data_IF_153018789987
#
_entry.id   IF_153018789987
#
_cell.length_a   1.000
_cell.length_b   1.000
_cell.length_c   1.000
_cell.angle_alpha   90.00
_cell.angle_beta   90.00
_cell.angle_gamma   90.00
#
_symmetry.space_group_name_H-M   'P 1'
#
loop_
_entity.id
_entity.type
_entity.pdbx_description
1 polymer ?
#
# COMPACT_ATOMS: atom_id res chain seq x y z
N UNK A 1 14.42 -5.44 -9.91
CA UNK A 1 13.39 -5.88 -8.23
C UNK A 1 12.07 -6.03 -8.30
N UNK A 2 11.23 -6.27 -7.45
CA UNK A 2 9.77 -6.70 -8.04
C UNK A 2 8.96 -5.98 -6.55
N UNK A 3 8.13 -4.82 -6.88
CA UNK A 3 7.08 -5.06 -6.15
C UNK A 3 5.51 -5.11 -6.23
N UNK A 4 4.89 -5.66 -4.53
CA UNK A 4 3.55 -5.65 -5.18
C UNK A 4 2.96 -4.19 -5.26
N UNK A 5 2.12 -3.89 -6.17
CA UNK A 5 1.05 -2.78 -6.31
C UNK A 5 -0.32 -3.12 -6.29
N UNK A 6 -0.96 -2.85 -5.14
CA UNK A 6 -2.33 -3.02 -5.32
C UNK A 6 -3.10 -0.76 -5.07
N UNK A 7 -4.18 -1.41 -5.82
CA UNK A 7 -4.81 0.18 -6.20
C UNK A 7 -6.27 0.23 -5.15
N UNK A 8 -6.66 1.00 -4.38
CA UNK A 8 -7.68 1.02 -3.47
C UNK A 8 -9.11 0.29 -4.41
N UNK A 9 -10.13 -0.62 -4.32
CA UNK A 9 -11.36 -0.84 -4.73
C UNK A 9 -11.83 -0.71 -4.06
N UNK A 10 -12.27 0.60 -3.70
CA UNK A 10 -13.49 1.00 -3.24
C UNK A 10 -14.53 -0.09 -3.59
N UNK A 11 -15.70 -0.77 -2.64
CA UNK A 11 -16.74 -1.49 -2.42
C UNK A 11 -17.70 -0.12 -3.02
N UNK A 12 -18.40 -0.33 -4.02
CA UNK A 12 -19.20 1.10 -4.50
C UNK A 12 -19.20 2.12 -5.53
N UNK A 13 -18.57 2.32 -6.33
CA UNK A 13 -18.34 3.23 -7.44
C UNK A 13 -18.83 2.46 -8.78
N UNK A 14 -20.59 2.72 -8.59
CA UNK A 14 -21.54 3.24 -9.82
C UNK A 14 -21.34 4.14 -10.71
N UNK A 15 -20.75 4.11 -11.42
CA UNK A 15 -20.90 5.27 -12.52
C UNK A 15 -22.72 5.45 -12.78
N UNK A 16 -22.81 6.27 -12.07
CA UNK A 16 -24.42 6.91 -12.28
C UNK A 16 -23.76 8.26 -13.84
N UNK A 17 -24.26 7.32 -14.47
CA UNK A 17 -24.72 8.29 -15.83
C UNK A 17 -26.08 8.66 -16.11
N UNK A 18 -26.17 10.05 -15.78
CA UNK A 18 -27.25 11.15 -16.17
C UNK A 18 -27.64 11.01 -17.00
N UNK A 19 -29.37 10.66 -16.84
CA UNK A 19 -30.09 10.99 -18.14
C UNK A 19 -31.65 11.49 -17.52
N UNK A 20 -32.49 12.22 -17.75
CA UNK A 20 -33.46 13.16 -17.74
C UNK A 20 -34.54 12.31 -18.34
N UNK A 21 -35.54 11.59 -17.89
CA UNK A 21 -36.88 11.35 -18.24
C UNK A 21 -37.45 11.48 -19.62
N UNK A 22 -38.48 10.63 -19.90
CA UNK A 22 -39.49 9.12 -19.85
C UNK A 22 -40.21 8.70 -20.92
N UNK A 23 -40.36 7.37 -20.08
CA UNK A 23 -40.97 6.56 -20.34
C UNK A 23 -41.71 5.82 -22.03
N UNK A 24 -41.20 4.44 -21.72
CA UNK A 24 -42.05 3.09 -22.70
C UNK A 24 -42.08 3.21 -24.35
N UNK A 25 -41.93 1.85 -24.83
CA UNK A 25 -41.42 0.69 -24.70
C UNK A 25 -40.97 -0.25 -25.27
N UNK A 26 -40.46 -1.43 -24.80
CA UNK A 26 -39.50 -2.78 -24.94
C UNK A 26 -38.41 -2.37 -25.87
N UNK A 27 -37.49 -2.60 -25.07
CA UNK A 27 -35.90 -3.47 -25.78
C UNK A 27 -35.69 -4.03 -24.35
N UNK A 28 -35.23 -5.92 -25.20
CA UNK A 28 -34.83 -6.79 -24.13
C UNK A 28 -33.55 -6.02 -23.42
N UNK A 29 -33.50 -5.64 -22.19
CA UNK A 29 -32.28 -5.14 -21.82
C UNK A 29 -31.38 -6.64 -21.48
N UNK A 30 -30.45 -6.82 -22.63
CA UNK A 30 -29.79 -7.61 -22.11
C UNK A 30 -29.23 -7.57 -20.59
N UNK A 31 -29.09 -7.74 -19.57
CA UNK A 31 -28.35 -8.17 -18.47
C UNK A 31 -27.51 -8.55 -18.49
N UNK A 32 -26.41 -8.20 -19.67
CA UNK A 32 -25.17 -9.00 -19.44
C UNK A 32 -24.55 -8.83 -17.85
N UNK A 33 -24.90 -9.91 -16.89
CA UNK A 33 -23.69 -10.38 -15.97
C UNK A 33 -22.54 -10.27 -16.48
N UNK A 34 -21.70 -8.56 -15.84
CA UNK A 34 -20.39 -8.64 -16.03
C UNK A 34 -19.80 -8.90 -15.24
N UNK A 35 -19.57 -10.84 -15.84
CA UNK A 35 -18.31 -11.51 -15.51
C UNK A 35 -17.18 -10.76 -15.51
N UNK A 36 -16.89 -10.09 -13.79
CA UNK A 36 -15.63 -10.02 -13.74
C UNK A 36 -14.73 -11.41 -13.83
N UNK A 37 -13.73 -11.44 -15.22
CA UNK A 37 -13.29 -12.56 -15.52
C UNK A 37 -12.05 -12.73 -14.99
N UNK A 38 -12.24 -14.05 -14.40
CA UNK A 38 -11.21 -15.12 -13.50
C UNK A 38 -10.31 -14.59 -14.15
N UNK A 39 -9.07 -14.30 -13.40
CA UNK A 39 -7.81 -13.73 -13.76
C UNK A 39 -6.76 -14.91 -13.34
N UNK A 40 -5.78 -16.06 -14.22
CA UNK A 40 -5.06 -16.97 -14.38
C UNK A 40 -3.46 -16.42 -13.72
N UNK A 41 -3.16 -15.20 -13.65
CA UNK A 41 -1.80 -14.50 -12.98
C UNK A 41 -1.84 -13.18 -13.05
N UNK A 42 -1.83 -12.76 -12.01
CA UNK A 42 -1.08 -11.25 -11.39
C UNK A 42 -0.64 -11.05 -12.49
N UNK A 43 -0.70 -10.06 -13.25
CA UNK A 43 0.08 -9.05 -14.18
C UNK A 43 1.42 -8.58 -13.97
N UNK A 44 2.37 -8.29 -14.51
CA UNK A 44 3.62 -8.05 -14.14
C UNK A 44 3.97 -6.75 -15.47
N UNK A 45 4.30 -5.59 -14.90
CA UNK A 45 4.41 -4.66 -15.65
C UNK A 45 5.68 -4.24 -15.38
N UNK A 46 6.62 -3.57 -16.48
CA UNK A 46 7.85 -3.22 -16.50
C UNK A 46 8.25 -1.64 -16.57
N UNK A 47 8.41 -1.28 -15.37
CA UNK A 47 8.59 0.56 -15.35
C UNK A 47 9.80 0.61 -16.37
N UNK A 48 10.33 0.03 -16.85
CA UNK A 48 11.50 0.29 -18.20
C UNK A 48 10.84 1.15 -19.28
N UNK A 49 9.59 0.27 -19.62
CA UNK A 49 8.95 0.63 -20.78
C UNK A 49 8.34 1.95 -20.74
N UNK A 50 8.49 2.88 -19.94
CA UNK A 50 8.10 4.50 -20.04
C UNK A 50 9.05 5.01 -20.52
N UNK A 51 10.35 4.76 -20.34
CA UNK A 51 11.01 5.20 -21.07
C UNK A 51 11.95 4.89 -22.44
N UNK A 52 11.20 3.47 -23.01
CA UNK A 52 11.78 2.67 -23.76
C UNK A 52 10.85 3.52 -25.50
N UNK A 53 10.43 4.30 -25.87
CA UNK A 53 9.55 4.59 -26.67
C UNK A 53 8.48 4.68 -26.46
N UNK A 54 7.70 5.39 -27.20
CA UNK A 54 5.76 5.87 -27.16
C UNK A 54 5.57 4.42 -27.21
N UNK A 55 5.38 3.44 -28.32
CA UNK A 55 5.18 2.43 -27.81
C UNK A 55 5.05 1.38 -27.31
N UNK A 56 6.28 1.55 -26.21
CA UNK A 56 6.58 0.80 -25.38
C UNK A 56 5.55 1.45 -24.19
N UNK A 57 5.70 2.61 -24.09
CA UNK A 57 4.66 3.57 -23.03
C UNK A 57 3.32 2.76 -23.14
N UNK A 58 2.73 2.85 -24.33
CA UNK A 58 1.68 2.79 -24.94
C UNK A 58 1.12 1.24 -24.08
N UNK A 59 1.91 0.35 -24.59
CA UNK A 59 1.91 -1.08 -23.98
C UNK A 59 1.72 -1.00 -21.81
N UNK A 60 2.64 -0.25 -21.38
CA UNK A 60 2.50 -0.24 -20.35
C UNK A 60 1.31 0.01 -19.69
N UNK A 61 0.91 1.31 -20.57
CA UNK A 61 -0.62 2.24 -20.08
C UNK A 61 -1.77 1.06 -20.27
N UNK A 62 -1.87 0.17 -21.12
CA UNK A 62 -2.57 -0.57 -21.84
C UNK A 62 -2.44 -1.85 -20.76
N UNK A 63 -1.69 -2.23 -20.04
CA UNK A 63 -1.20 -3.36 -18.96
C UNK A 63 -1.81 -2.68 -17.95
N UNK A 64 -1.72 -1.42 -17.33
CA UNK A 64 -1.93 -0.81 -16.24
C UNK A 64 -3.69 -0.89 -16.28
N UNK A 65 -4.30 -0.05 -17.50
CA UNK A 65 -5.38 -0.52 -17.45
C UNK A 65 -5.96 -1.78 -17.12
N UNK A 66 -5.56 -2.56 -17.70
CA UNK A 66 -6.31 -4.25 -17.57
C UNK A 66 -6.10 -4.05 -16.15
N UNK A 67 -4.74 -4.66 -15.73
CA UNK A 67 -4.47 -4.76 -14.58
C UNK A 67 -5.36 -3.98 -13.38
N UNK A 68 -5.86 -2.35 -13.01
CA UNK A 68 -6.55 -2.19 -12.36
C UNK A 68 -8.17 -2.27 -12.78
N UNK A 69 -8.66 -2.52 -13.58
CA UNK A 69 -9.75 -2.51 -13.94
C UNK A 69 -10.36 -4.15 -13.79
N UNK A 70 -9.33 -4.93 -13.89
CA UNK A 70 -9.86 -6.85 -14.08
C UNK A 70 -9.38 -7.51 -12.86
N UNK A 71 -8.13 -7.01 -11.94
CA UNK A 71 -7.28 -7.44 -11.09
C UNK A 71 -7.18 -6.58 -9.76
N UNK A 72 -6.80 -5.80 -9.69
CA UNK A 72 -6.77 -4.75 -8.56
C UNK A 72 -5.41 -4.83 -8.03
N UNK A 73 -4.89 -5.73 -8.60
CA UNK A 73 -3.05 -5.71 -8.00
C UNK A 73 -2.29 -6.08 -9.21
N UNK A 74 -0.58 -5.91 -9.47
CA UNK A 74 0.22 -6.15 -10.35
C UNK A 74 1.34 -6.05 -9.49
N UNK A 75 2.73 -7.28 -10.02
CA UNK A 75 3.91 -6.46 -9.88
C UNK A 75 4.50 -5.63 -10.73
N UNK A 76 5.79 -4.37 -10.00
CA UNK A 76 6.14 -3.32 -10.62
C UNK A 76 7.33 -3.94 -10.59
N UNK A 77 7.84 -4.17 -11.75
CA UNK A 77 9.65 -4.54 -12.19
C UNK A 77 10.03 -3.25 -12.41
N UNK A 78 11.58 -3.39 -12.62
CA UNK A 78 12.58 -2.23 -11.98
C UNK A 78 12.25 -1.01 -11.61
N UNK A 79 11.35 -0.47 -10.88
CA UNK A 79 10.45 0.53 -10.26
C UNK A 79 12.06 1.62 -10.29
N UNK A 80 11.86 2.89 -10.35
CA UNK A 80 12.75 3.89 -10.01
C UNK A 80 13.05 4.56 -8.76
N UNK A 81 13.28 3.08 -8.00
CA UNK A 81 13.97 3.09 -6.37
C UNK A 81 15.57 2.24 -6.55
N UNK A 82 15.96 3.23 -5.75
CA UNK A 82 17.47 2.45 -5.72
C UNK A 82 17.75 1.41 -4.90
N UNK A 83 18.15 0.06 -5.80
CA UNK A 83 18.97 -1.18 -5.23
C UNK A 83 19.60 -1.11 -3.97
N UNK A 84 20.29 0.32 -3.60
CA UNK A 84 21.17 -0.10 -2.53
C UNK A 84 20.45 0.07 -1.30
N UNK A 85 19.35 1.42 -1.85
CA UNK A 85 18.57 1.56 -0.60
C UNK A 85 17.75 1.03 -0.62
N UNK A 86 16.82 -0.24 -0.92
CA UNK A 86 16.26 -0.95 -1.11
C UNK A 86 16.70 -2.44 -0.26
N UNK A 87 18.23 -2.83 -0.31
CA UNK A 87 18.87 -3.64 0.02
C UNK A 87 19.27 -3.07 1.45
N UNK A 88 19.63 -2.14 1.69
CA UNK A 88 19.43 -1.17 2.86
C UNK A 88 19.02 -1.55 4.02
N UNK A 89 17.13 -1.27 3.83
CA UNK A 89 16.06 -0.99 4.32
C UNK A 89 15.83 -2.70 4.75
N UNK A 90 15.77 -3.82 3.90
CA UNK A 90 15.90 -5.26 4.21
C UNK A 90 16.69 -5.33 4.79
N UNK A 91 18.03 -5.09 5.20
CA UNK A 91 18.95 -5.52 6.20
C UNK A 91 19.17 -4.95 7.44
N UNK A 92 18.16 -3.68 7.82
CA UNK A 92 17.62 -3.27 8.79
C UNK A 92 16.36 -3.81 9.42
N UNK A 93 15.63 -4.27 8.49
CA UNK A 93 14.43 -4.67 8.88
C UNK A 93 14.48 -5.82 9.91
N UNK A 94 15.39 -6.72 10.12
CA UNK A 94 15.56 -8.03 10.98
C UNK A 94 16.09 -7.49 12.33
N UNK A 95 16.75 -6.20 12.22
CA UNK A 95 18.05 -5.87 13.13
C UNK A 95 17.42 -4.64 14.35
N UNK A 96 16.16 -3.98 13.36
CA UNK A 96 14.87 -3.47 14.19
C UNK A 96 14.15 -4.46 14.93
N UNK A 97 13.81 -5.49 15.00
CA UNK A 97 13.11 -6.68 15.43
C UNK A 97 13.65 -7.49 16.45
N UNK A 98 15.31 -7.34 16.70
CA UNK A 98 16.04 -7.76 17.69
C UNK A 98 16.57 -6.80 18.65
N UNK A 99 16.29 -5.56 18.60
CA UNK A 99 16.46 -4.46 19.38
C UNK A 99 15.76 -5.43 20.51
N UNK A 100 16.57 -5.19 21.69
CA UNK A 100 15.81 -5.40 22.87
C UNK A 100 14.05 -4.88 23.36
N UNK A 101 13.94 -6.33 24.17
CA UNK A 101 12.40 -5.75 23.82
C UNK A 101 11.86 -4.63 24.82
N UNK A 102 12.40 -4.31 25.99
CA UNK A 102 12.45 -2.89 26.64
C UNK A 102 12.49 -1.78 25.36
N UNK A 103 13.65 -1.73 24.89
CA UNK A 103 14.11 -0.66 23.77
C UNK A 103 12.51 -0.67 22.92
N UNK A 104 12.11 -1.92 22.34
CA UNK A 104 10.97 -1.67 21.23
C UNK A 104 9.78 -1.45 21.96
N UNK A 105 9.53 -1.70 23.12
CA UNK A 105 8.19 -1.44 23.89
C UNK A 105 8.85 0.37 24.44
N UNK A 106 9.42 0.86 24.73
CA UNK A 106 9.65 2.25 24.69
C UNK A 106 9.09 3.27 23.16
N UNK A 107 9.37 2.33 22.21
CA UNK A 107 8.85 3.50 20.99
C UNK A 107 7.97 2.86 20.68
N UNK A 108 6.65 2.15 21.42
CA UNK A 108 4.92 1.26 21.28
C UNK A 108 4.46 2.79 20.93
N UNK A 109 3.49 2.51 20.13
CA UNK A 109 2.34 3.21 19.32
C UNK A 109 1.45 3.82 20.80
N UNK A 110 1.71 2.90 21.63
CA UNK A 110 0.54 3.66 22.30
C UNK A 110 1.08 5.01 23.34
N UNK A 111 2.20 4.92 23.15
CA UNK A 111 2.36 6.51 23.80
C UNK A 111 2.40 7.30 22.64
N UNK A 112 1.92 7.41 21.67
CA UNK A 112 2.17 8.38 20.14
C UNK A 112 1.09 8.46 20.00
N UNK A 113 0.28 10.25 20.39
CA UNK A 113 -1.13 10.44 19.51
C UNK A 113 -1.08 10.15 18.09
N UNK A 114 -0.48 9.99 17.24
CA UNK A 114 -0.04 9.83 16.07
C UNK A 114 -0.23 8.13 15.31
N UNK A 115 -0.32 7.55 16.59
CA UNK A 115 -0.21 5.90 16.51
C UNK A 115 1.42 5.55 15.67
N UNK A 116 2.38 5.72 15.53
CA UNK A 116 3.55 6.52 15.08
C UNK A 116 4.46 5.08 15.95
N UNK A 117 5.01 4.37 15.87
CA UNK A 117 6.20 3.41 16.53
C UNK A 117 6.01 1.60 16.79
N UNK A 118 6.02 1.52 17.46
CA UNK A 118 6.21 -0.12 17.64
C UNK A 118 4.99 -0.85 17.55
N UNK A 119 4.37 -2.02 17.45
CA UNK A 119 3.44 -2.85 17.97
C UNK A 119 3.81 -4.44 18.41
N UNK A 120 3.49 -4.93 19.28
CA UNK A 120 3.85 -5.77 19.82
C UNK A 120 3.12 -6.96 19.07
N UNK A 121 3.98 -8.43 19.34
CA UNK A 121 3.89 -9.28 18.70
C UNK A 121 2.38 -9.76 18.82
N UNK A 122 1.37 -10.05 18.17
CA UNK A 122 -0.21 -10.55 18.32
C UNK A 122 -0.91 -9.54 19.23
N UNK A 123 -0.61 -8.49 19.09
CA UNK A 123 -1.22 -7.01 19.59
C UNK A 123 -2.62 -6.64 18.13
N UNK A 124 -2.34 -6.76 17.00
CA UNK A 124 -3.31 -6.77 16.14
C UNK A 124 -4.23 -7.32 15.75
N UNK A 125 -5.71 -7.36 15.92
CA UNK A 125 -6.53 -8.31 15.44
C UNK A 125 -7.68 -7.92 14.47
N UNK A 126 -7.46 -9.36 13.37
CA UNK A 126 -8.31 -8.74 12.27
C UNK A 126 -9.11 -9.90 12.05
N UNK A 127 -10.97 -9.48 11.76
CA UNK A 127 -11.93 -10.26 12.15
C UNK A 127 -12.28 -11.19 12.99
N UNK A 128 -11.24 -10.83 14.11
CA UNK A 128 -11.89 -11.46 15.46
C UNK A 128 -10.72 -12.75 15.85
N UNK A 129 -9.94 -12.86 14.85
CA UNK A 129 -8.38 -13.60 15.36
C UNK A 129 -7.04 -12.46 15.55
N UNK A 130 -6.14 -13.17 15.83
CA UNK A 130 -4.66 -12.62 16.37
C UNK A 130 -3.94 -12.63 15.56
N UNK A 131 -3.47 -11.63 14.44
CA UNK A 131 -2.12 -11.72 13.75
C UNK A 131 -1.09 -11.60 14.12
N UNK A 132 -0.65 -13.01 13.63
CA UNK A 132 0.72 -13.18 14.88
C UNK A 132 2.29 -12.46 13.35
N UNK A 133 1.81 -10.83 14.08
CA UNK A 133 2.93 -10.05 13.32
C UNK A 133 3.44 -9.36 14.95
N UNK A 134 4.72 -8.35 14.63
CA UNK A 134 4.92 -7.12 15.26
C UNK A 134 5.39 -6.34 14.16
N UNK A 135 5.15 -5.15 14.18
CA UNK A 135 5.30 -4.01 13.31
C UNK A 135 6.08 -2.93 14.06
N UNK A 136 6.04 -2.09 12.74
CA UNK A 136 6.73 -1.01 12.83
C UNK A 136 5.97 0.70 12.34
N UNK A 137 5.09 1.36 12.95
CA UNK A 137 4.61 2.24 11.61
C UNK A 137 5.16 3.67 11.93
N UNK A 138 5.19 4.30 10.66
CA UNK A 138 6.02 5.34 10.48
C UNK A 138 4.79 6.04 9.42
N UNK A 139 5.74 7.25 9.03
CA UNK A 139 4.58 8.21 8.05
C UNK A 139 5.64 9.12 7.16
N UNK A 140 4.75 10.09 6.63
CA UNK A 140 5.83 11.68 6.03
C UNK A 140 6.49 11.61 7.01
N UNK A 141 7.98 12.40 6.73
CA UNK A 141 8.57 13.10 7.81
C UNK A 141 7.37 14.68 8.74
N UNK A 142 7.48 14.52 10.49
CA UNK A 142 6.56 15.55 10.50
C UNK A 142 7.50 16.77 10.39
N UNK A 143 6.69 17.90 9.74
CA UNK A 143 7.65 19.07 9.99
C UNK A 143 7.14 20.24 10.86
N UNK A 144 5.96 19.64 11.85
CA UNK A 144 5.54 20.73 13.19
C UNK A 144 4.66 21.20 13.00
N UNK A 145 3.71 21.23 11.86
CA UNK A 145 2.50 21.97 11.80
C UNK A 145 1.47 22.07 12.28
N UNK A 146 1.57 21.10 13.37
CA UNK A 146 0.09 21.13 14.19
C UNK A 146 -0.64 21.93 14.83
N UNK A 147 -1.61 22.32 14.65
CA UNK A 147 -2.60 23.97 15.57
C UNK A 147 -2.45 22.70 17.16
N UNK A 148 -2.19 23.13 17.59
CA UNK A 148 -2.72 22.84 19.42
C UNK A 148 -4.14 22.70 19.37
N UNK A 149 -5.20 23.53 19.06
CA UNK A 149 -6.56 23.57 18.82
C UNK A 149 -7.39 23.51 17.68
N UNK A 150 -6.57 22.75 16.76
CA UNK A 150 -7.05 21.96 15.12
C UNK A 150 -8.11 21.14 16.21
N UNK A 151 -9.24 20.58 15.78
CA UNK A 151 -9.61 19.48 15.83
C UNK A 151 -8.91 18.19 15.84
N UNK A 152 -9.21 16.70 16.61
CA UNK A 152 -8.53 15.41 16.81
C UNK A 152 -7.95 14.83 16.01
N UNK A 153 -8.67 14.86 15.00
CA UNK A 153 -8.14 14.15 13.74
C UNK A 153 -6.81 14.37 13.39
N UNK A 154 -6.45 15.64 13.84
CA UNK A 154 -4.81 16.34 13.45
C UNK A 154 -3.67 15.50 14.00
N UNK A 155 -4.47 14.96 15.10
CA UNK A 155 -3.32 13.92 15.92
C UNK A 155 -2.63 12.67 15.50
N UNK A 156 -3.50 12.53 14.39
CA UNK A 156 -3.05 11.38 13.20
C UNK A 156 -1.84 11.94 12.80
N UNK A 157 -1.13 13.25 12.53
CA UNK A 157 0.00 13.55 11.81
C UNK A 157 0.82 14.26 13.23
N UNK A 158 2.06 12.90 13.02
CA UNK A 158 3.00 13.70 13.75
C UNK A 158 4.21 12.86 14.21
N UNK A 159 5.50 12.93 14.51
CA UNK A 159 6.11 12.46 14.07
C UNK A 159 6.05 11.17 15.04
N UNK A 160 7.04 9.68 14.04
CA UNK A 160 7.46 8.46 14.69
C UNK A 160 8.64 8.37 15.68
N UNK A 161 8.39 7.40 16.60
CA UNK A 161 9.10 7.02 17.19
C UNK A 161 10.14 6.45 17.25
N UNK A 162 11.14 6.63 16.77
CA UNK A 162 12.37 6.24 15.57
C UNK A 162 13.48 5.85 16.84
N UNK A 163 14.22 4.24 16.83
CA UNK A 163 14.65 4.31 17.91
C UNK A 163 15.90 4.76 17.65
N UNK A 164 16.81 4.98 18.72
CA UNK A 164 18.22 5.86 18.99
C UNK A 164 18.89 5.55 17.60
N UNK A 165 19.96 6.53 17.75
CA UNK A 165 21.06 6.38 16.45
C UNK A 165 22.28 5.03 17.29
N UNK A 166 22.18 5.61 18.62
CA UNK A 166 23.07 4.55 19.17
C UNK A 166 22.24 3.33 20.14
N UNK A 167 21.05 2.89 19.43
CA UNK A 167 20.42 1.36 19.63
C UNK A 167 20.54 1.17 18.17
N UNK A 168 20.08 1.50 16.88
CA UNK A 168 20.37 1.63 15.69
C UNK A 168 20.62 2.49 14.72
N UNK A 169 22.20 2.46 15.09
CA UNK A 169 22.85 3.41 13.69
C UNK A 169 22.51 3.60 12.46
N UNK A 170 21.31 4.41 11.79
CA UNK A 170 21.44 5.20 10.39
C UNK A 170 20.20 4.35 9.90
N UNK A 171 19.37 3.49 10.97
CA UNK A 171 17.98 3.12 10.31
C UNK A 171 17.64 4.46 10.15
N UNK A 172 17.31 5.46 10.96
CA UNK A 172 15.79 6.49 11.00
C UNK A 172 16.33 6.91 8.90
N UNK A 173 17.54 7.55 8.56
CA UNK A 173 18.19 7.96 7.49
C UNK A 173 18.17 6.85 6.50
N UNK A 174 17.97 5.77 6.87
CA UNK A 174 17.98 5.04 5.87
C UNK A 174 16.36 4.65 5.00
N UNK A 175 15.48 4.43 6.44
CA UNK A 175 14.02 4.34 6.09
C UNK A 175 13.26 5.74 5.51
N UNK A 176 14.09 6.59 5.99
CA UNK A 176 13.52 8.05 5.39
C UNK A 176 13.87 8.14 3.85
N UNK A 177 15.31 7.83 3.33
CA UNK A 177 15.36 8.03 2.51
C UNK A 177 14.84 7.10 1.73
N UNK A 178 14.82 5.79 1.35
CA UNK A 178 14.09 4.98 1.17
C UNK A 178 12.12 5.34 1.00
N UNK A 179 11.59 5.98 1.95
CA UNK A 179 10.34 6.51 2.19
C UNK A 179 10.03 7.56 0.67
N UNK A 180 11.33 8.45 0.92
CA UNK A 180 11.15 9.65 -0.09
C UNK A 180 10.85 9.14 -1.71
N UNK A 181 11.59 7.92 -2.13
CA UNK A 181 11.46 7.37 -3.30
C UNK A 181 10.40 6.52 -3.30
N UNK A 182 9.79 5.94 -2.54
CA UNK A 182 8.18 5.30 -2.62
C UNK A 182 7.18 6.25 -2.54
N UNK A 183 7.32 8.07 -1.79
CA UNK A 183 6.72 8.36 -2.20
C UNK A 183 6.48 9.12 -3.60
N UNK A 184 7.86 9.34 -4.23
CA UNK A 184 7.73 10.03 -5.78
C UNK A 184 7.17 8.85 -6.60
N UNK A 185 7.91 7.60 -6.45
CA UNK A 185 7.01 6.49 -7.23
C UNK A 185 5.71 6.90 -6.98
N UNK A 186 4.65 7.14 -5.93
CA UNK A 186 3.61 6.68 -5.44
C UNK A 186 2.60 8.27 -6.33
N UNK A 187 3.91 9.36 -6.90
CA UNK A 187 2.88 9.99 -7.36
C UNK A 187 2.91 9.80 -8.87
N UNK A 188 4.08 9.42 -9.68
CA UNK A 188 3.91 9.04 -10.79
C UNK A 188 3.94 8.09 -11.49
N UNK A 189 3.10 7.14 -10.22
CA UNK A 189 2.33 5.88 -10.63
C UNK A 189 0.65 6.67 -10.35
N UNK A 190 0.45 7.28 -9.52
CA UNK A 190 -1.17 7.53 -9.64
C UNK A 190 -1.05 8.74 -11.04
N UNK A 191 -0.14 9.68 -11.41
CA UNK A 191 -0.35 10.26 -12.80
C UNK A 191 -0.23 9.43 -13.87
N UNK A 192 0.11 8.14 -14.04
CA UNK A 192 -0.01 7.12 -15.14
C UNK A 192 -1.26 5.60 -14.90
N UNK A 193 -1.74 5.98 -13.88
CA UNK A 193 -3.23 5.51 -13.19
C UNK A 193 -4.31 6.93 -14.02
N UNK A 194 -3.86 7.68 -14.24
CA UNK A 194 -4.71 9.01 -14.50
C UNK A 194 -4.99 8.61 -16.32
N UNK A 195 -3.50 8.75 -16.51
CA UNK A 195 -3.38 8.28 -17.91
C UNK A 195 -4.11 6.89 -18.38
N UNK A 196 -3.79 5.96 -17.60
CA UNK A 196 -4.88 4.87 -17.99
C UNK A 196 -6.11 4.76 -17.82
N UNK A 197 -6.38 5.83 -17.40
CA UNK A 197 -8.04 6.00 -17.55
C UNK A 197 -8.49 6.88 -18.21
N UNK A 198 -7.76 7.09 -19.12
CA UNK A 198 -8.19 8.60 -20.03
C UNK A 198 -8.15 9.81 -19.51
N UNK A 199 -7.92 10.27 -18.61
CA UNK A 199 -7.85 10.70 -17.57
C UNK A 199 -6.67 12.24 -17.62
N UNK A 200 -6.89 13.73 -17.88
CA UNK A 200 -5.23 14.38 -17.71
C UNK A 200 -3.96 13.79 -16.49
N UNK A 201 -2.86 13.54 -16.99
CA UNK A 201 -1.98 13.15 -15.64
C UNK A 201 -2.18 13.86 -14.38
N UNK A 202 -2.72 14.89 -14.39
CA UNK A 202 -2.87 15.83 -13.18
C UNK A 202 -4.32 15.82 -12.48
N UNK A 203 -5.13 14.76 -13.03
CA UNK A 203 -6.23 14.50 -12.59
C UNK A 203 -6.58 14.24 -10.91
N UNK A 204 -5.85 13.51 -10.56
CA UNK A 204 -5.97 13.61 -8.57
C UNK A 204 -5.18 14.45 -8.00
N UNK A 205 -4.35 15.87 -8.40
CA UNK A 205 -3.66 16.68 -7.95
C UNK A 205 -4.62 17.63 -6.80
N UNK A 206 -5.63 17.33 -7.28
CA UNK A 206 -6.89 18.72 -6.32
C UNK A 206 -7.02 17.46 -5.06
N UNK A 207 -6.85 16.52 -4.87
CA UNK A 207 -6.99 14.97 -4.05
C UNK A 207 -5.63 15.28 -2.77
N UNK A 208 -4.81 15.95 -3.39
CA UNK A 208 -3.65 16.25 -2.74
C UNK A 208 -3.52 16.76 -1.68
N UNK A 209 -2.90 17.15 -0.56
CA UNK A 209 -2.81 18.29 -0.04
C UNK A 209 -1.55 19.16 -0.45
N UNK A 210 -1.42 20.29 -0.15
CA UNK A 210 -0.22 21.05 -0.88
C UNK A 210 -0.15 22.01 -0.02
N UNK A 211 1.49 22.03 -0.04
CA UNK A 211 2.96 21.31 -0.60
C UNK A 211 2.56 19.82 -0.40
N UNK A 212 2.88 19.36 -1.43
CA UNK A 212 2.71 17.84 -2.07
C UNK A 212 3.16 16.86 -0.93
N UNK A 213 4.93 17.62 -0.06
CA UNK A 213 5.77 17.13 1.23
C UNK A 213 4.55 17.09 2.30
N UNK A 214 3.44 17.73 2.54
CA UNK A 214 2.57 17.60 3.98
C UNK A 214 1.47 16.58 3.39
N UNK A 215 1.69 16.17 2.55
CA UNK A 215 0.80 14.66 1.91
C UNK A 215 0.90 13.26 3.16
N UNK A 216 0.16 12.80 4.16
CA UNK A 216 0.19 11.51 4.73
C UNK A 216 0.14 10.60 4.03
N UNK A 217 1.12 9.98 3.55
CA UNK A 217 1.62 8.55 3.49
C UNK A 217 2.35 8.02 4.77
N UNK A 218 1.41 6.71 4.78
CA UNK A 218 1.72 5.74 6.00
C UNK A 218 2.66 4.53 5.39
N UNK A 219 3.43 4.17 6.07
CA UNK A 219 4.67 3.31 6.13
C UNK A 219 4.80 2.03 7.42
N UNK A 220 4.70 1.05 7.49
CA UNK A 220 4.95 0.03 8.08
C UNK A 220 6.33 -1.24 7.80
N UNK A 221 7.03 -1.23 8.61
CA UNK A 221 7.80 -2.59 8.89
C UNK A 221 7.58 -3.41 9.05
N UNK A 222 7.17 -4.81 8.82
CA UNK A 222 6.46 -6.00 9.37
C UNK A 222 7.38 -7.13 9.27
N UNK A 223 7.32 -7.87 10.45
CA UNK A 223 7.93 -9.17 10.80
C UNK A 223 6.75 -9.99 10.83
N UNK A 224 7.14 -11.25 10.12
CA UNK A 224 5.87 -12.59 11.02
C UNK A 224 7.15 -13.62 11.16
N UNK A 225 6.70 -13.76 12.94
CA UNK A 225 7.52 -15.10 13.04
C UNK A 225 7.34 -16.32 12.69
N UNK A 226 7.74 -17.17 12.87
CA UNK A 226 7.70 -18.49 13.09
C UNK A 226 6.38 -19.11 13.88
N UNK A 227 5.49 -19.48 13.53
CA UNK A 227 4.18 -19.95 14.47
C UNK A 227 4.81 -21.11 15.03
N UNK A 228 4.31 -20.95 16.46
CA UNK A 228 4.35 -22.48 17.07
C UNK A 228 3.18 -23.53 16.32
N UNK A 229 3.98 -24.48 16.35
CA UNK A 229 2.89 -26.02 15.70
C UNK A 229 1.65 -25.70 16.70
N UNK A 230 0.59 -25.79 15.84
CA UNK A 230 -0.63 -26.25 16.13
C UNK A 230 -1.36 -24.50 16.66
N UNK A 231 -0.94 -23.66 16.19
CA UNK A 231 -1.62 -22.24 15.72
C UNK A 231 -2.05 -22.21 14.88
N UNK A 232 -3.26 -20.80 14.83
CA UNK A 232 -3.66 -20.59 13.11
C UNK A 232 -2.51 -20.19 11.98
N UNK A 233 -2.91 -20.63 11.28
CA UNK A 233 -1.63 -19.71 10.02
C UNK A 233 -1.95 -18.15 9.23
N UNK A 234 -2.79 -17.35 10.44
CA UNK A 234 -3.00 -16.46 10.01
C UNK A 234 -1.83 -15.17 10.29
N UNK A 235 -1.10 -14.95 9.32
CA UNK A 235 -0.34 -13.78 9.72
C UNK A 235 -0.98 -12.51 9.53
N UNK A 236 -1.84 -12.25 8.64
CA UNK A 236 -2.59 -10.96 8.68
C UNK A 236 -4.32 -11.37 8.19
N UNK A 237 -5.42 -11.79 8.90
CA UNK A 237 -6.67 -11.73 8.05
C UNK A 237 -6.61 -11.00 6.84
N UNK A 238 -7.71 -11.26 6.10
CA UNK A 238 -8.23 -11.00 4.58
C UNK A 238 -8.67 -9.61 5.03
N UNK A 239 -8.04 -8.20 4.37
CA UNK A 239 -8.65 -6.79 4.61
C UNK A 239 -8.34 -6.06 3.32
N UNK A 240 -8.35 -4.75 3.61
CA UNK A 240 -8.59 -4.25 2.60
C UNK A 240 -7.98 -3.13 3.17
N UNK A 241 -6.45 -1.85 2.16
CA UNK A 241 -6.28 -0.97 2.41
C UNK A 241 -6.70 0.15 2.55
N UNK A 242 -7.01 1.25 3.28
CA UNK A 242 -7.47 2.19 3.34
C UNK A 242 -7.27 3.45 2.36
N UNK A 243 -5.85 3.38 2.18
CA UNK A 243 -4.93 4.74 1.07
C UNK A 243 -5.86 4.02 -0.32
N UNK A 244 -5.10 5.11 -1.42
CA UNK A 244 -5.54 4.94 -3.08
C UNK A 244 -4.61 4.07 -3.37
N UNK A 245 -3.14 3.86 -2.87
CA UNK A 245 -2.33 3.01 -3.29
C UNK A 245 -1.79 2.59 -2.24
N UNK A 246 -1.03 0.89 -2.62
CA UNK A 246 -0.14 0.56 -1.60
C UNK A 246 0.89 0.07 -2.39
N UNK A 247 2.10 0.14 -1.87
CA UNK A 247 3.11 -0.21 -2.54
C UNK A 247 4.21 -1.42 -1.28
N UNK A 248 3.83 -2.47 -2.16
CA UNK A 248 4.39 -3.64 -0.78
C UNK A 248 5.99 -4.38 -1.40
N UNK A 249 6.92 -4.42 -0.44
CA UNK A 249 8.48 -5.22 -0.94
C UNK A 249 8.04 -5.98 -0.27
N UNK A 250 8.18 -7.22 -0.31
CA UNK A 250 8.40 -8.51 0.55
C UNK A 250 10.06 -8.75 0.48
N UNK A 251 10.66 -9.03 2.17
CA UNK A 251 11.85 -9.32 2.03
C UNK A 251 12.71 -10.83 2.29
N UNK A 252 11.47 -11.90 1.75
CA UNK A 252 11.59 -13.07 1.15
C UNK A 252 10.91 -13.36 0.02
N UNK A 253 11.80 -14.37 -0.79
CA UNK A 253 11.12 -15.06 -2.14
C UNK A 253 9.84 -15.38 -2.36
N UNK A 254 9.20 -15.14 -1.16
CA UNK A 254 7.37 -15.81 -0.57
C UNK A 254 6.41 -15.01 -1.47
N UNK A 255 6.10 -15.22 -1.78
CA UNK A 255 4.82 -14.45 -2.76
C UNK A 255 3.42 -14.66 -1.91
N UNK A 256 3.03 -13.38 -1.44
CA UNK A 256 1.77 -12.87 -0.62
C UNK A 256 0.56 -13.60 -1.65
N UNK A 257 -0.05 -14.70 -0.67
CA UNK A 257 -1.48 -15.64 -0.82
C UNK A 257 -2.05 -14.53 -1.15
N UNK A 258 -3.26 -14.70 -2.17
CA UNK A 258 -4.84 -13.82 -2.58
C UNK A 258 -5.64 -15.11 -2.49
N UNK A 259 -6.66 -14.62 -1.34
CA UNK A 259 -7.68 -15.40 -1.25
C UNK A 259 -8.73 -14.80 -1.81
N UNK A 260 -9.47 -15.93 -2.59
CA UNK A 260 -10.96 -15.60 -3.60
C UNK A 260 -11.67 -15.75 -2.58
N UNK A 261 -12.66 -14.91 -2.37
CA UNK A 261 -13.85 -15.48 -1.71
C UNK A 261 -15.12 -15.15 -3.10
N UNK A 262 -15.98 -16.17 -2.59
CA UNK A 262 -17.50 -16.17 -3.70
C UNK A 262 -17.24 -15.92 -5.22
N UNK A 263 -16.13 -16.50 -5.79
CA UNK A 263 -16.13 -16.80 -7.09
C UNK A 263 -15.87 -15.26 -7.94
N UNK A 264 -15.82 -14.11 -7.35
CA UNK A 264 -15.72 -13.25 -8.21
C UNK A 264 -14.96 -11.81 -7.33
N UNK A 265 -14.20 -12.41 -6.39
CA UNK A 265 -13.63 -11.19 -6.14
C UNK A 265 -11.38 -11.81 -5.17
N UNK A 266 -10.53 -11.54 -5.92
CA UNK A 266 -9.28 -11.55 -5.06
C UNK A 266 -9.21 -10.85 -3.84
N UNK A 267 -9.14 -10.97 -2.22
CA UNK A 267 -8.12 -10.46 -1.45
C UNK A 267 -7.22 -10.68 -1.43
N UNK A 268 -6.00 -9.59 -0.89
CA UNK A 268 -4.83 -9.80 -0.27
C UNK A 268 -5.21 -10.41 0.96
N UNK A 269 -4.44 -11.60 1.00
CA UNK A 269 -4.49 -12.43 2.33
C UNK A 269 -2.92 -12.71 2.69
N UNK A 270 -1.54 -11.74 3.56
CA UNK A 270 -0.86 -12.74 3.68
C UNK A 270 -0.77 -13.59 4.35
N UNK A 271 -1.01 -15.08 3.81
CA UNK A 271 -0.63 -16.41 4.40
C UNK A 271 0.41 -16.78 3.02
N UNK A 272 1.29 -17.95 4.77
CA UNK A 272 2.48 -18.17 3.84
C UNK A 272 2.74 -18.66 2.60
#
# INVERSE_FOLDING_TARGET
>A
MQYVVTIAQSSGLKLIGSSSTPQHPTCPIYLTAYIMSSFEEIPVLDWSLLSAGVESRAKFISQLRSAMTEVGFLYLLNPPVDDNLVQSVIDYAPKLFDLPQETKESLAMVNNESFFGYNKLGAEITKGDIDFREQFDFATPWNGCRNPKGPDYERLWGPAQWPSDTDLPGFHAAYSAYYDQCAELSFQFMALLAEALGLPSNAFDRFYDTPRDVMLHRAKVVKYPVMPEGSSDQGVGPHFDGGFLTLLRPTLASKPRMQEENGSRLRPALVR
#
